data_IF_032943560068
#
_entry.id   IF_032943560068
#
_cell.length_a   1.000
_cell.length_b   1.000
_cell.length_c   1.000
_cell.angle_alpha   90.00
_cell.angle_beta   90.00
_cell.angle_gamma   90.00
#
_symmetry.space_group_name_H-M   'P 1'
#
loop_
_entity.id
_entity.type
_entity.pdbx_description
1 polymer ?
#
# COMPACT_ATOMS: atom_id res chain seq x y z
N UNK A 1 -5.06 40.44 -3.75
CA UNK A 1 -5.85 38.72 -4.17
C UNK A 1 -6.21 38.67 -5.51
N UNK A 2 -5.14 37.40 -5.55
CA UNK A 2 -5.59 36.88 -6.58
C UNK A 2 -7.31 36.76 -7.18
N UNK A 3 -7.85 36.98 -8.12
CA UNK A 3 -9.08 36.29 -8.47
C UNK A 3 -9.56 35.11 -8.58
N UNK A 4 -9.66 34.28 -8.10
CA UNK A 4 -9.64 32.87 -8.02
C UNK A 4 -11.03 32.51 -8.33
N UNK A 5 -11.56 32.05 -9.50
CA UNK A 5 -12.53 31.29 -9.82
C UNK A 5 -12.97 29.97 -9.64
N UNK A 6 -14.15 29.72 -9.54
CA UNK A 6 -14.66 28.06 -9.32
C UNK A 6 -14.30 27.29 -10.86
N UNK A 7 -13.02 27.21 -11.06
CA UNK A 7 -12.62 26.12 -12.03
C UNK A 7 -11.81 25.91 -11.50
N UNK A 8 -11.41 24.02 -12.20
CA UNK A 8 -10.46 23.58 -12.49
C UNK A 8 -8.35 23.62 -12.15
N UNK A 9 -8.44 24.45 -12.52
CA UNK A 9 -7.23 24.83 -13.12
C UNK A 9 -6.78 25.85 -11.77
N UNK A 10 -8.09 26.22 -11.35
CA UNK A 10 -7.80 27.67 -10.20
C UNK A 10 -7.55 26.65 -8.33
N UNK A 11 -8.54 25.98 -9.05
CA UNK A 11 -8.24 24.95 -7.43
C UNK A 11 -7.43 24.38 -7.73
N UNK A 12 -6.77 23.26 -8.42
CA UNK A 12 -5.23 22.76 -8.30
C UNK A 12 -3.95 23.64 -8.55
N UNK A 13 -4.40 25.54 -9.04
CA UNK A 13 -3.11 26.22 -8.39
C UNK A 13 -3.30 26.16 -6.83
N UNK A 14 -4.45 26.44 -6.33
CA UNK A 14 -4.22 26.56 -4.89
C UNK A 14 -3.99 25.09 -4.30
N UNK A 15 -4.32 23.84 -5.04
CA UNK A 15 -3.58 22.93 -4.11
C UNK A 15 -2.43 22.54 -4.29
N UNK A 16 -1.90 23.04 -5.51
CA UNK A 16 0.15 22.99 -5.74
C UNK A 16 0.76 23.81 -4.46
N UNK A 17 0.02 24.82 -3.60
CA UNK A 17 0.88 24.94 -2.84
C UNK A 17 0.68 24.17 -1.42
N UNK A 18 0.33 22.82 -1.97
CA UNK A 18 0.30 21.94 -0.42
C UNK A 18 1.23 20.65 -0.99
N UNK A 19 2.04 20.55 -1.86
CA UNK A 19 2.98 19.57 -2.99
C UNK A 19 3.63 19.07 -1.78
N UNK A 20 4.58 20.19 -1.49
CA UNK A 20 5.82 19.97 0.09
C UNK A 20 5.21 19.66 0.76
N UNK A 21 3.91 18.89 1.56
CA UNK A 21 3.63 18.52 2.72
C UNK A 21 2.45 19.24 3.76
N UNK A 22 2.03 18.43 4.22
CA UNK A 22 0.78 19.01 5.41
C UNK A 22 0.81 20.22 5.99
N UNK A 23 -0.23 21.20 6.19
CA UNK A 23 -0.24 22.48 7.36
C UNK A 23 -0.55 21.78 8.39
N UNK A 24 0.26 22.29 9.61
CA UNK A 24 0.46 22.80 10.91
C UNK A 24 -0.30 21.57 12.07
N UNK A 25 0.65 20.97 12.62
CA UNK A 25 0.20 20.16 13.66
C UNK A 25 0.01 21.30 15.05
N UNK A 26 -0.39 22.48 14.91
CA UNK A 26 -0.77 23.50 15.33
C UNK A 26 -2.14 24.23 15.47
N UNK A 27 -2.85 24.57 16.66
CA UNK A 27 -3.74 25.32 15.95
C UNK A 27 -3.54 26.20 15.22
N UNK A 28 -4.76 26.52 13.99
CA UNK A 28 -5.07 27.14 12.83
C UNK A 28 -5.64 28.25 13.00
N UNK A 29 -5.41 29.74 12.69
CA UNK A 29 -5.61 31.25 12.57
C UNK A 29 -7.72 30.89 12.79
N UNK A 30 -7.79 32.22 13.59
CA UNK A 30 -9.48 32.38 13.80
C UNK A 30 -9.78 32.34 12.41
N UNK A 31 -9.04 33.02 11.30
CA UNK A 31 -9.94 33.77 9.58
C UNK A 31 -9.74 32.12 8.98
N UNK A 32 -8.80 31.03 9.28
CA UNK A 32 -8.84 29.82 8.62
C UNK A 32 -10.01 28.77 9.84
N UNK A 33 -10.19 28.92 10.79
CA UNK A 33 -11.16 28.53 11.34
C UNK A 33 -12.28 28.99 10.74
N UNK A 34 -12.41 30.19 10.66
CA UNK A 34 -14.06 30.61 10.24
C UNK A 34 -14.43 30.11 8.74
N UNK A 35 -13.12 29.92 7.93
CA UNK A 35 -13.19 29.52 6.38
C UNK A 35 -13.38 27.92 6.34
N UNK A 36 -12.57 27.57 7.28
CA UNK A 36 -13.61 25.99 7.67
C UNK A 36 -14.54 25.87 7.66
N UNK A 37 -15.85 26.48 8.57
CA UNK A 37 -16.86 26.15 9.24
C UNK A 37 -18.18 25.26 7.91
N UNK A 38 -17.98 26.77 7.08
CA UNK A 38 -19.01 25.79 6.26
C UNK A 38 -19.05 24.85 5.84
N UNK A 39 -17.96 24.30 5.75
CA UNK A 39 -17.73 22.97 5.11
C UNK A 39 -18.14 21.77 5.67
N UNK A 40 -17.49 21.74 7.31
CA UNK A 40 -18.29 21.08 8.68
C UNK A 40 -19.59 21.28 8.79
N UNK A 41 -20.37 22.29 8.54
CA UNK A 41 -21.59 22.44 8.92
C UNK A 41 -22.27 21.65 8.03
N UNK A 42 -22.14 21.55 6.81
CA UNK A 42 -22.42 21.67 5.59
C UNK A 42 -22.41 19.92 5.60
N UNK A 43 -21.43 19.16 5.92
CA UNK A 43 -21.13 17.87 6.17
C UNK A 43 -21.69 17.25 7.65
N UNK A 44 -21.94 18.28 8.18
CA UNK A 44 -22.69 17.60 9.58
C UNK A 44 -23.91 16.93 9.87
N UNK A 45 -24.45 16.35 8.97
CA UNK A 45 -25.65 16.04 9.16
C UNK A 45 -25.33 14.02 7.65
N UNK A 46 -24.05 14.52 7.31
CA UNK A 46 -23.38 13.24 6.59
C UNK A 46 -23.42 12.33 7.67
N UNK A 47 -23.19 11.08 7.43
CA UNK A 47 -23.22 9.83 8.25
C UNK A 47 -21.64 9.60 8.01
N UNK A 48 -20.64 9.07 8.82
CA UNK A 48 -19.19 8.99 8.84
C UNK A 48 -19.24 7.78 7.99
N UNK A 49 -17.48 7.02 7.47
CA UNK A 49 -17.04 6.46 6.64
C UNK A 49 -17.03 5.32 7.39
N UNK A 50 -17.25 4.27 6.79
CA UNK A 50 -17.54 2.56 7.44
C UNK A 50 -16.61 2.27 8.47
N UNK A 51 -14.95 2.52 7.75
CA UNK A 51 -14.02 2.43 8.57
C UNK A 51 -13.31 3.68 9.36
N UNK A 52 -14.15 4.69 9.53
CA UNK A 52 -13.58 5.68 10.32
C UNK A 52 -14.54 6.79 10.68
N UNK A 53 -15.00 7.17 12.07
CA UNK A 53 -15.86 7.09 12.55
C UNK A 53 -16.05 8.69 13.08
N UNK A 54 -14.98 8.97 12.59
CA UNK A 54 -14.25 10.61 12.64
C UNK A 54 -14.29 11.28 11.60
N UNK A 55 -14.36 10.67 10.02
CA UNK A 55 -13.92 10.96 8.77
C UNK A 55 -15.37 10.95 8.04
N UNK A 56 -15.68 11.82 7.38
CA UNK A 56 -16.65 12.03 6.19
C UNK A 56 -16.12 12.33 4.63
N UNK A 57 -16.02 11.70 3.72
CA UNK A 57 -15.97 12.10 2.41
C UNK A 57 -17.15 12.46 1.61
N UNK A 58 -17.09 13.23 0.53
CA UNK A 58 -18.04 13.36 -0.44
C UNK A 58 -17.22 14.03 -1.86
N UNK A 59 -17.74 13.51 -2.76
CA UNK A 59 -17.28 13.96 -4.37
C UNK A 59 -18.18 14.87 -4.57
N UNK A 60 -16.99 16.26 -5.14
CA UNK A 60 -18.19 16.80 -5.95
C UNK A 60 -17.79 17.29 -7.07
N UNK A 61 -18.08 18.54 -8.04
CA UNK A 61 -18.14 18.40 -9.69
C UNK A 61 -17.15 19.73 -9.64
N UNK A 62 -16.11 20.23 -10.07
CA UNK A 62 -15.65 21.52 -10.32
C UNK A 62 -15.62 22.03 -12.18
N UNK A 63 -16.38 22.84 -12.73
CA UNK A 63 -16.11 23.27 -14.24
C UNK A 63 -14.32 22.86 -14.02
N UNK A 64 -14.50 22.80 -15.72
CA UNK A 64 -13.11 23.04 -16.42
C UNK A 64 -12.27 24.57 -16.29
N UNK A 65 -13.08 25.22 -16.23
CA UNK A 65 -12.99 26.88 -16.82
C UNK A 65 -12.86 26.95 -18.44
N UNK A 66 -12.47 27.92 -18.77
CA UNK A 66 -12.18 28.53 -20.08
C UNK A 66 -10.43 28.16 -20.59
N UNK A 67 -9.93 28.15 -21.54
CA UNK A 67 -8.45 28.49 -21.52
C UNK A 67 -7.62 29.87 -21.26
N UNK A 68 -8.48 30.37 -21.05
CA UNK A 68 -8.17 31.84 -20.57
C UNK A 68 -7.74 31.49 -18.58
N UNK A 69 -8.66 30.54 -18.15
CA UNK A 69 -8.54 30.14 -16.94
C UNK A 69 -7.20 28.86 -16.95
N UNK A 70 -6.29 28.53 -18.05
CA UNK A 70 -5.54 27.71 -17.51
C UNK A 70 -4.66 28.10 -17.33
N UNK A 71 -3.87 29.16 -17.92
CA UNK A 71 -2.28 29.98 -17.94
C UNK A 71 -2.08 31.21 -18.70
N UNK A 72 -1.17 31.59 -18.99
CA UNK A 72 -0.51 32.48 -20.08
C UNK A 72 -0.25 31.91 -21.02
N UNK A 73 -0.55 31.93 -22.38
CA UNK A 73 0.19 31.62 -23.97
C UNK A 73 1.73 31.87 -23.48
N UNK A 74 1.87 33.23 -23.48
CA UNK A 74 2.64 34.05 -24.00
C UNK A 74 3.90 33.24 -22.68
N UNK A 75 3.59 33.60 -21.25
CA UNK A 75 4.51 32.89 -20.63
C UNK A 75 4.83 31.48 -21.22
N UNK A 76 3.95 30.43 -20.89
CA UNK A 76 4.28 28.74 -21.31
C UNK A 76 5.22 28.69 -22.53
N UNK A 77 5.09 29.64 -23.56
CA UNK A 77 5.60 29.64 -25.15
C UNK A 77 7.43 30.12 -24.47
N UNK A 78 7.12 31.35 -23.59
CA UNK A 78 8.43 32.18 -23.37
C UNK A 78 9.48 30.54 -22.18
N UNK A 79 8.49 30.10 -21.45
CA UNK A 79 9.73 28.96 -20.46
C UNK A 79 9.87 27.41 -21.67
N UNK A 80 9.08 27.92 -23.04
CA UNK A 80 9.02 26.40 -23.91
C UNK A 80 8.24 25.44 -23.10
N UNK A 81 7.37 25.52 -22.33
CA UNK A 81 6.31 24.03 -22.75
C UNK A 81 5.02 23.96 -23.54
N UNK A 82 5.16 25.37 -24.27
CA UNK A 82 4.52 25.35 -25.50
C UNK A 82 5.41 25.26 -26.77
N UNK A 83 5.01 24.95 -28.12
CA UNK A 83 5.69 25.72 -29.33
C UNK A 83 4.81 26.65 -29.94
N UNK A 84 3.12 26.66 -29.65
CA UNK A 84 2.14 27.58 -30.54
C UNK A 84 1.09 27.28 -29.67
N UNK A 85 0.58 28.16 -30.28
CA UNK A 85 -1.14 28.03 -29.84
C UNK A 85 -1.72 26.80 -29.42
N UNK A 86 -1.92 26.01 -31.01
CA UNK A 86 -2.55 24.89 -30.95
C UNK A 86 -2.08 24.26 -30.16
N UNK A 87 -0.88 23.86 -29.55
CA UNK A 87 -0.12 23.25 -28.81
C UNK A 87 -0.35 23.45 -27.08
N UNK A 88 -0.38 24.44 -26.88
CA UNK A 88 -1.32 25.53 -26.20
C UNK A 88 -2.87 24.70 -25.70
N UNK A 89 -3.67 24.92 -26.74
CA UNK A 89 -4.94 24.42 -26.95
C UNK A 89 -5.12 23.04 -26.50
N UNK A 90 -4.06 22.13 -27.09
CA UNK A 90 -4.14 20.41 -26.76
C UNK A 90 -3.38 20.58 -25.23
N UNK A 91 -2.78 21.01 -24.74
CA UNK A 91 -2.32 20.61 -23.41
C UNK A 91 -3.23 21.26 -22.43
N UNK A 92 -4.05 22.05 -22.66
CA UNK A 92 -5.49 22.46 -22.07
C UNK A 92 -6.71 21.15 -21.32
N UNK A 93 -6.79 20.51 -22.77
CA UNK A 93 -7.14 19.47 -23.46
C UNK A 93 -6.90 18.14 -22.60
N UNK A 94 -5.70 18.09 -22.72
CA UNK A 94 -4.80 17.02 -21.93
C UNK A 94 -5.08 16.74 -20.55
N UNK A 95 -4.87 17.93 -19.92
CA UNK A 95 -5.04 18.36 -18.42
C UNK A 95 -5.93 17.75 -17.72
N UNK A 96 -7.25 18.59 -18.90
CA UNK A 96 -8.82 19.22 -18.65
C UNK A 96 -9.44 18.49 -19.51
N UNK A 97 -9.76 17.08 -19.84
CA UNK A 97 -10.51 16.73 -21.04
C UNK A 97 -11.90 16.47 -20.71
N UNK A 98 -12.35 16.61 -19.78
CA UNK A 98 -13.97 16.61 -19.67
C UNK A 98 -14.45 18.05 -19.25
N UNK A 99 -15.75 18.27 -19.32
CA UNK A 99 -16.48 19.81 -18.90
C UNK A 99 -16.51 20.04 -17.50
N UNK A 100 -16.29 18.62 -16.37
CA UNK A 100 -16.28 18.85 -15.05
C UNK A 100 -15.20 17.97 -14.56
N UNK A 101 -14.13 18.91 -13.48
CA UNK A 101 -13.36 17.78 -12.93
C UNK A 101 -13.92 17.14 -11.77
N UNK A 102 -13.63 16.06 -10.95
CA UNK A 102 -13.77 15.32 -9.98
C UNK A 102 -12.77 15.62 -8.79
N UNK A 103 -13.57 16.02 -7.95
CA UNK A 103 -12.07 15.76 -6.29
C UNK A 103 -12.84 15.23 -5.34
N UNK A 104 -12.63 14.59 -4.76
CA UNK A 104 -13.30 13.99 -3.20
C UNK A 104 -13.01 14.92 -1.97
N UNK A 105 -14.05 15.59 -1.69
CA UNK A 105 -13.34 16.53 0.14
C UNK A 105 -13.77 15.57 1.23
N UNK A 106 -12.77 15.23 1.72
CA UNK A 106 -12.60 14.52 3.37
C UNK A 106 -12.77 15.07 4.55
N UNK A 107 -13.05 15.41 5.15
CA UNK A 107 -13.13 15.87 6.84
C UNK A 107 -13.02 14.81 7.65
N UNK A 108 -11.96 15.62 8.60
CA UNK A 108 -12.52 14.18 9.78
C UNK A 108 -12.34 15.77 11.16
N UNK A 109 -13.06 15.26 12.21
CA UNK A 109 -13.74 15.85 13.33
C UNK A 109 -13.22 15.24 14.40
N UNK A 110 -12.30 15.39 15.50
CA UNK A 110 -12.57 14.55 16.63
C UNK A 110 -12.27 14.96 18.21
N UNK A 111 -13.05 14.71 19.05
CA UNK A 111 -13.24 15.53 20.12
C UNK A 111 -12.77 14.46 21.13
N UNK A 112 -12.50 15.10 22.38
CA UNK A 112 -12.02 14.88 23.78
C UNK A 112 -13.28 13.99 24.33
N UNK A 113 -13.32 13.56 25.44
CA UNK A 113 -14.54 12.66 26.17
C UNK A 113 -15.42 14.17 27.01
N UNK A 114 -14.72 15.13 27.22
CA UNK A 114 -15.43 16.56 27.76
C UNK A 114 -16.50 16.83 26.74
N UNK A 115 -16.20 17.18 25.22
CA UNK A 115 -16.83 17.14 24.32
C UNK A 115 -16.03 18.68 23.71
N UNK A 116 -14.89 18.52 23.88
CA UNK A 116 -14.47 19.61 23.25
C UNK A 116 -13.48 19.00 21.97
N UNK A 117 -13.66 20.05 20.63
CA UNK A 117 -12.49 19.47 20.30
C UNK A 117 -11.05 19.26 19.93
N UNK A 118 -10.43 18.31 19.97
CA UNK A 118 -8.82 18.07 20.04
C UNK A 118 -8.18 18.30 18.27
N UNK A 119 -9.09 17.91 17.64
CA UNK A 119 -8.33 17.96 15.71
C UNK A 119 -9.46 17.87 15.09
N UNK A 120 -8.93 18.71 14.11
CA UNK A 120 -9.75 18.84 12.64
C UNK A 120 -8.89 18.43 11.20
N UNK A 121 -9.38 17.77 10.41
CA UNK A 121 -8.22 17.54 8.68
C UNK A 121 -9.02 17.66 7.76
N UNK A 122 -9.24 18.42 6.72
CA UNK A 122 -9.57 18.46 5.61
C UNK A 122 -8.76 17.90 4.57
N UNK A 123 -8.88 17.09 3.48
CA UNK A 123 -8.38 16.92 2.92
C UNK A 123 -9.51 16.86 1.20
N UNK A 124 -8.83 17.05 0.06
CA UNK A 124 -9.24 17.44 -0.94
C UNK A 124 -8.58 17.11 -2.15
N UNK A 125 -9.19 16.73 -3.11
CA UNK A 125 -8.67 15.37 -4.48
C UNK A 125 -7.31 14.71 -3.54
N UNK A 126 -6.00 14.67 -4.05
CA UNK A 126 -5.21 13.61 -3.23
C UNK A 126 -4.46 14.59 -2.71
N UNK A 127 -4.65 16.03 -2.06
CA UNK A 127 -3.62 16.69 -1.35
C UNK A 127 -4.42 16.79 0.46
N UNK A 128 -3.37 16.92 1.35
CA UNK A 128 -3.87 17.07 2.69
C UNK A 128 -3.67 18.52 2.43
N UNK A 129 -5.03 19.16 2.82
CA UNK A 129 -4.79 20.55 2.92
C UNK A 129 -4.84 21.08 4.22
N UNK A 130 -4.95 20.37 5.44
CA UNK A 130 -5.58 21.03 6.72
C UNK A 130 -5.09 19.75 7.80
N UNK A 131 -4.46 20.13 8.59
CA UNK A 131 -4.14 18.70 9.86
C UNK A 131 -4.02 19.54 11.07
N UNK A 132 -4.79 20.25 11.83
CA UNK A 132 -5.05 20.75 12.89
C UNK A 132 -5.03 19.95 14.14
N UNK A 133 -4.14 20.00 15.38
CA UNK A 133 -4.38 19.76 16.75
C UNK A 133 -4.57 20.99 17.17
N UNK A 134 -5.82 20.89 18.20
CA UNK A 134 -6.15 21.72 19.28
C UNK A 134 -5.72 22.35 20.53
N UNK A 135 -5.36 20.89 20.62
CA UNK A 135 -4.31 21.09 22.17
C UNK A 135 -2.83 21.70 22.14
N UNK A 136 -2.18 21.69 21.13
CA UNK A 136 -0.47 22.26 20.81
C UNK A 136 -0.84 23.90 21.15
N UNK A 137 -0.33 24.34 21.77
CA UNK A 137 -0.35 25.62 22.41
C UNK A 137 1.50 25.78 22.04
N UNK A 138 1.70 25.78 20.64
CA UNK A 138 3.15 25.71 20.47
C UNK A 138 3.13 27.40 19.82
N UNK A 139 4.08 28.23 20.55
CA UNK A 139 4.57 29.36 20.18
C UNK A 139 5.10 29.64 18.88
N UNK A 140 6.25 28.41 18.53
CA UNK A 140 6.86 28.12 17.65
C UNK A 140 5.25 27.63 16.35
N UNK A 141 4.84 28.91 15.80
CA UNK A 141 3.87 29.07 14.35
C UNK A 141 5.37 28.48 13.53
N UNK A 142 5.50 26.40 13.29
CA UNK A 142 6.39 26.03 12.18
C UNK A 142 5.81 26.72 10.80
N UNK A 143 6.64 27.42 10.39
CA UNK A 143 7.07 28.18 9.16
C UNK A 143 5.83 27.96 7.55
N UNK A 144 4.78 27.40 8.06
CA UNK A 144 3.44 27.05 7.32
C UNK A 144 2.83 27.89 7.36
N UNK A 145 2.55 28.88 7.97
CA UNK A 145 1.58 30.63 8.15
C UNK A 145 1.23 30.94 6.61
N UNK A 146 2.45 30.82 5.23
CA UNK A 146 2.36 31.62 4.60
C UNK A 146 1.59 31.10 3.26
N UNK A 147 0.71 29.97 3.95
CA UNK A 147 -0.43 29.25 2.81
C UNK A 147 -1.87 29.55 3.75
N UNK A 148 -2.09 29.95 4.76
CA UNK A 148 -3.37 29.76 4.90
C UNK A 148 -4.40 30.80 4.25
N UNK A 149 -3.96 31.80 3.44
CA UNK A 149 -4.86 32.67 2.49
C UNK A 149 -5.07 31.22 1.23
N UNK A 150 -4.07 30.55 0.71
CA UNK A 150 -4.82 29.73 -0.28
C UNK A 150 -5.71 28.57 0.36
N UNK A 151 -5.91 28.08 1.41
CA UNK A 151 -6.68 27.36 2.08
C UNK A 151 -8.18 28.11 2.44
N UNK A 152 -8.31 29.58 2.98
CA UNK A 152 -9.08 29.92 2.85
C UNK A 152 -10.17 30.97 1.21
N UNK A 153 -9.30 30.91 0.66
CA UNK A 153 -9.87 30.92 -0.89
C UNK A 153 -10.04 29.72 -1.69
N UNK A 154 -9.69 28.75 -1.30
CA UNK A 154 -10.05 27.37 -1.65
C UNK A 154 -11.23 27.26 -0.68
N UNK A 155 -11.42 27.47 0.55
CA UNK A 155 -12.85 26.79 1.41
C UNK A 155 -13.65 27.76 0.98
N UNK A 156 -13.70 28.62 0.60
CA UNK A 156 -14.36 29.89 -0.06
C UNK A 156 -15.17 29.56 -1.43
N UNK A 157 -14.37 28.72 -2.31
CA UNK A 157 -14.51 28.82 -3.42
C UNK A 157 -15.36 26.90 -3.32
N UNK A 158 -15.17 26.17 -2.65
CA UNK A 158 -15.95 24.85 -2.42
C UNK A 158 -17.00 24.56 -1.49
N UNK A 159 -17.59 26.21 -0.95
CA UNK A 159 -18.58 25.94 -0.84
C UNK A 159 -19.82 25.84 -1.26
N UNK A 160 -19.99 26.40 -2.46
CA UNK A 160 -21.30 25.78 -4.09
C UNK A 160 -21.13 24.38 -3.83
N UNK A 161 -19.99 24.15 -4.46
CA UNK A 161 -20.09 22.24 -5.03
C UNK A 161 -20.41 21.59 -3.85
N UNK A 162 -20.08 21.66 -2.80
CA UNK A 162 -20.37 21.00 -1.67
C UNK A 162 -21.38 20.65 -1.10
N UNK A 163 -22.40 22.44 -1.38
CA UNK A 163 -23.63 22.24 -0.88
C UNK A 163 -24.77 21.55 -1.99
N UNK A 164 -24.06 21.65 -3.43
CA UNK A 164 -24.94 20.88 -4.42
C UNK A 164 -24.36 19.33 -4.04
N UNK A 165 -23.66 18.52 -3.55
CA UNK A 165 -23.42 17.64 -3.36
C UNK A 165 -24.26 17.27 -2.25
N UNK A 166 -24.26 18.08 -0.92
CA UNK A 166 -25.32 17.49 -0.11
C UNK A 166 -27.05 17.50 -0.30
N UNK A 167 -27.09 18.61 -1.53
CA UNK A 167 -28.28 18.84 -2.04
C UNK A 167 -28.74 17.57 -2.42
N UNK A 168 -28.47 17.11 -3.89
CA UNK A 168 -27.93 15.73 -4.15
C UNK A 168 -28.59 14.78 -3.03
N UNK A 169 -27.82 14.63 -2.08
CA UNK A 169 -27.50 13.62 -1.08
C UNK A 169 -28.81 13.55 -0.38
N UNK A 170 -29.29 14.96 0.30
CA UNK A 170 -30.60 15.00 0.82
C UNK A 170 -31.87 14.53 0.04
N UNK A 171 -31.58 15.09 -1.45
CA UNK A 171 -33.03 14.30 -2.82
C UNK A 171 -32.56 12.93 -2.81
N UNK A 172 -31.98 11.97 -2.19
CA UNK A 172 -31.40 10.39 -2.77
C UNK A 172 -31.24 10.34 -4.24
N UNK A 173 -30.27 11.18 -4.62
CA UNK A 173 -30.09 11.27 -6.15
C UNK A 173 -28.57 11.19 -6.15
N UNK A 174 -27.22 11.15 -4.82
CA UNK A 174 -26.36 11.76 -5.33
C UNK A 174 -25.60 10.15 -5.43
N UNK A 175 -25.65 9.28 -5.07
CA UNK A 175 -24.86 7.71 -4.82
C UNK A 175 -25.28 7.03 -6.53
N UNK A 176 -26.77 7.08 -7.10
CA UNK A 176 -26.80 7.15 -8.44
C UNK A 176 -25.84 8.26 -9.29
N UNK A 177 -25.81 9.22 -9.10
CA UNK A 177 -24.85 10.16 -10.08
C UNK A 177 -23.57 10.01 -9.67
N UNK A 178 -22.71 9.67 -8.98
CA UNK A 178 -21.82 9.06 -8.86
C UNK A 178 -21.10 7.67 -9.04
N UNK A 179 -22.30 7.10 -8.76
CA UNK A 179 -21.51 5.64 -9.68
C UNK A 179 -21.93 5.78 -11.30
N UNK A 180 -22.70 6.86 -11.80
CA UNK A 180 -23.09 6.52 -13.25
C UNK A 180 -21.58 7.93 -13.50
N UNK A 181 -21.27 8.71 -13.16
CA UNK A 181 -20.62 9.64 -13.62
C UNK A 181 -19.03 9.54 -13.75
N UNK A 182 -18.61 9.14 -12.28
CA UNK A 182 -17.11 9.43 -11.58
C UNK A 182 -16.21 8.49 -12.58
N UNK A 183 -15.10 9.38 -12.94
CA UNK A 183 -14.33 8.89 -14.00
C UNK A 183 -13.35 7.61 -13.40
N UNK A 184 -12.99 6.44 -14.38
CA UNK A 184 -12.80 5.81 -14.07
C UNK A 184 -10.94 5.69 -13.12
N UNK A 185 -10.50 6.59 -13.36
CA UNK A 185 -9.53 6.98 -12.87
C UNK A 185 -9.16 7.40 -11.21
N UNK A 186 -10.62 7.37 -10.52
CA UNK A 186 -11.01 7.31 -9.36
C UNK A 186 -11.68 6.03 -8.80
N UNK A 187 -11.86 5.37 -9.83
CA UNK A 187 -12.69 3.92 -9.64
C UNK A 187 -12.06 2.70 -9.01
N UNK A 188 -12.33 1.85 -8.18
CA UNK A 188 -11.31 0.82 -7.76
C UNK A 188 -12.21 -0.56 -8.58
N UNK A 189 -11.66 -0.99 -9.36
CA UNK A 189 -11.65 -2.51 -9.96
C UNK A 189 -11.11 -4.10 -10.45
N UNK A 190 -11.94 -4.73 -10.70
CA UNK A 190 -10.98 -6.04 -10.74
C UNK A 190 -10.67 -6.54 -12.31
N UNK A 191 -9.91 -7.07 -13.10
CA UNK A 191 -10.06 -7.46 -14.11
C UNK A 191 -9.30 -9.61 -13.99
N UNK A 192 -9.97 -10.54 -14.94
CA UNK A 192 -9.16 -11.56 -14.92
C UNK A 192 -7.79 -11.70 -15.32
N UNK A 193 -7.00 -12.10 -14.67
CA UNK A 193 -5.68 -12.37 -15.58
C UNK A 193 -5.47 -12.79 -16.93
N UNK A 194 -6.02 -13.53 -16.85
CA UNK A 194 -6.74 -14.68 -17.86
C UNK A 194 -6.86 -13.90 -19.19
N UNK A 195 -7.71 -12.61 -19.09
CA UNK A 195 -8.14 -11.26 -20.11
C UNK A 195 -7.21 -10.77 -20.08
N UNK A 196 -6.36 -9.96 -19.52
CA UNK A 196 -4.89 -9.52 -19.77
C UNK A 196 -4.26 -10.22 -20.31
N UNK A 197 -3.76 -11.51 -20.35
CA UNK A 197 -2.85 -12.17 -20.88
C UNK A 197 -3.48 -12.85 -22.38
N UNK A 198 -4.70 -12.56 -22.98
CA UNK A 198 -5.05 -12.58 -24.17
C UNK A 198 -5.15 -11.55 -24.71
N UNK A 199 -5.32 -10.06 -24.64
CA UNK A 199 -5.74 -9.15 -25.04
C UNK A 199 -4.32 -8.48 -25.15
N UNK A 200 -3.30 -8.62 -24.29
CA UNK A 200 -1.81 -8.17 -24.45
C UNK A 200 -1.27 -9.06 -23.50
N UNK A 201 -0.44 -10.22 -24.37
CA UNK A 201 0.45 -11.09 -23.92
C UNK A 201 1.39 -10.94 -23.78
N UNK A 202 1.95 -9.53 -23.24
CA UNK A 202 3.18 -8.79 -22.88
C UNK A 202 2.97 -8.80 -20.88
N UNK A 203 1.92 -9.01 -20.84
CA UNK A 203 1.62 -9.17 -19.25
C UNK A 203 1.43 -10.62 -18.93
N UNK A 204 1.69 -11.70 -19.84
CA UNK A 204 1.98 -13.19 -18.99
C UNK A 204 3.33 -13.18 -19.22
N UNK A 205 3.97 -12.51 -19.94
CA UNK A 205 5.67 -12.40 -19.84
C UNK A 205 5.94 -11.77 -18.87
N UNK A 206 5.75 -10.32 -18.05
CA UNK A 206 5.69 -9.89 -17.22
C UNK A 206 5.29 -10.58 -15.95
N UNK A 207 4.32 -11.82 -16.16
CA UNK A 207 3.65 -12.52 -14.64
C UNK A 207 4.93 -13.07 -14.54
N UNK A 208 5.54 -14.24 -15.16
CA UNK A 208 5.74 -15.62 -15.46
C UNK A 208 7.93 -14.73 -15.43
N UNK A 209 7.50 -13.91 -15.29
CA UNK A 209 9.61 -13.38 -15.69
C UNK A 209 10.72 -14.41 -15.98
N UNK A 210 10.44 -14.99 -17.39
CA UNK A 210 10.84 -16.22 -17.93
C UNK A 210 10.90 -17.56 -17.24
N UNK A 211 10.11 -17.62 -16.39
CA UNK A 211 9.90 -18.70 -15.77
C UNK A 211 10.05 -19.93 -16.59
N UNK A 212 10.94 -20.95 -16.54
CA UNK A 212 10.71 -22.17 -17.20
C UNK A 212 9.32 -23.24 -16.95
N UNK A 213 8.83 -23.73 -17.77
CA UNK A 213 7.64 -24.35 -17.53
C UNK A 213 7.83 -25.62 -16.37
N UNK A 214 8.82 -26.46 -16.70
CA UNK A 214 9.23 -27.26 -15.92
C UNK A 214 9.43 -26.57 -14.30
N UNK A 215 10.05 -25.52 -14.30
CA UNK A 215 9.93 -24.68 -12.78
C UNK A 215 8.40 -24.51 -12.26
N UNK A 216 7.30 -24.38 -13.14
CA UNK A 216 6.23 -23.84 -13.15
C UNK A 216 5.22 -25.33 -12.53
N UNK A 217 6.02 -26.13 -13.27
CA UNK A 217 5.62 -27.85 -13.19
C UNK A 217 5.77 -28.47 -11.90
N UNK A 218 6.93 -28.14 -11.88
CA UNK A 218 7.85 -28.44 -10.06
C UNK A 218 7.01 -27.81 -9.22
N UNK A 219 6.44 -26.67 -9.20
CA UNK A 219 6.24 -25.92 -8.01
C UNK A 219 4.40 -26.23 -8.00
N UNK A 220 3.84 -26.15 -8.84
CA UNK A 220 2.41 -26.97 -8.94
C UNK A 220 2.69 -28.56 -8.04
N UNK A 221 3.70 -29.03 -8.83
CA UNK A 221 3.40 -30.85 -8.16
C UNK A 221 3.70 -30.55 -6.40
N UNK A 222 4.62 -29.67 -6.15
CA UNK A 222 4.66 -29.58 -4.87
C UNK A 222 3.47 -28.97 -3.76
N UNK A 223 2.57 -28.25 -4.39
CA UNK A 223 1.58 -27.55 -3.78
C UNK A 223 0.44 -28.60 -4.03
N UNK A 224 0.88 -29.16 -4.98
CA UNK A 224 -0.56 -30.39 -5.14
C UNK A 224 -0.54 -31.51 -3.97
N UNK A 225 0.89 -32.15 -3.35
CA UNK A 225 1.29 -32.73 -3.19
C UNK A 225 1.12 -32.60 -1.36
N UNK A 226 0.92 -31.67 -1.30
CA UNK A 226 0.17 -30.37 0.37
C UNK A 226 1.76 -30.42 1.13
N UNK A 227 2.94 -30.69 0.62
CA UNK A 227 4.08 -30.55 1.17
C UNK A 227 3.91 -29.12 1.75
N UNK A 228 3.90 -27.91 0.78
CA UNK A 228 3.69 -26.68 1.41
C UNK A 228 2.83 -26.29 2.95
N UNK A 229 2.91 -27.22 3.55
CA UNK A 229 2.02 -27.14 5.06
C UNK A 229 3.20 -27.53 6.13
N UNK A 230 3.03 -26.57 6.97
CA UNK A 230 3.46 -26.54 8.34
C UNK A 230 3.54 -27.72 8.91
N UNK A 231 2.24 -28.27 8.89
CA UNK A 231 2.14 -29.33 9.49
C UNK A 231 2.53 -31.24 8.99
N UNK A 232 3.33 -30.95 7.44
CA UNK A 232 3.38 -32.14 6.39
C UNK A 232 5.39 -31.64 5.91
N UNK A 233 5.47 -30.61 6.51
CA UNK A 233 7.09 -30.66 5.98
C UNK A 233 8.09 -31.18 6.90
N UNK A 234 9.16 -31.84 6.61
CA UNK A 234 10.22 -32.13 7.88
C UNK A 234 10.49 -31.35 8.24
N UNK A 235 11.59 -31.50 9.81
CA UNK A 235 12.52 -30.85 10.86
C UNK A 235 13.89 -31.03 10.46
N UNK A 236 14.55 -29.67 10.56
CA UNK A 236 16.24 -30.42 10.93
C UNK A 236 16.12 -29.94 12.37
N UNK A 237 17.49 -31.08 12.75
CA UNK A 237 16.74 -30.70 14.52
C UNK A 237 18.28 -30.20 14.71
N UNK A 238 18.88 -29.86 14.03
CA UNK A 238 20.13 -28.88 14.01
C UNK A 238 20.55 -27.97 12.87
N UNK A 239 20.85 -26.94 13.53
CA UNK A 239 21.54 -25.73 12.12
C UNK A 239 22.49 -24.93 12.45
N UNK A 240 23.48 -24.77 11.10
CA UNK A 240 24.33 -23.98 11.50
C UNK A 240 24.83 -22.95 10.91
N UNK A 241 25.50 -21.64 10.61
CA UNK A 241 25.35 -20.80 10.27
C UNK A 241 25.99 -20.60 8.26
N UNK A 242 26.42 -22.37 8.19
CA UNK A 242 26.91 -22.36 7.02
C UNK A 242 26.08 -22.94 6.59
N UNK A 243 24.87 -24.24 7.47
CA UNK A 243 23.38 -24.45 6.49
C UNK A 243 22.36 -23.37 6.13
N UNK A 244 22.87 -22.28 6.86
CA UNK A 244 22.03 -21.23 6.49
C UNK A 244 22.29 -20.71 4.83
N UNK A 245 24.18 -20.56 4.86
CA UNK A 245 24.48 -19.70 3.79
C UNK A 245 24.33 -20.81 2.23
N UNK A 246 24.36 -21.81 2.69
CA UNK A 246 24.55 -22.89 1.76
C UNK A 246 22.72 -23.23 1.10
N UNK A 247 21.76 -22.58 2.06
CA UNK A 247 20.33 -22.57 1.44
C UNK A 247 20.72 -21.53 0.34
N UNK A 248 20.83 -19.97 0.98
CA UNK A 248 21.34 -18.69 0.01
C UNK A 248 21.92 -18.91 -1.00
N UNK A 249 23.06 -19.77 -1.42
CA UNK A 249 23.61 -20.09 -2.20
C UNK A 249 23.19 -21.12 -3.34
N UNK A 250 22.10 -21.93 -2.67
CA UNK A 250 21.29 -22.78 -3.79
C UNK A 250 20.39 -21.82 -4.42
N UNK A 251 19.39 -21.47 -3.90
CA UNK A 251 18.46 -20.32 -4.49
C UNK A 251 19.42 -19.36 -5.21
N UNK A 252 20.68 -18.75 -4.74
CA UNK A 252 20.96 -17.85 -5.60
C UNK A 252 21.39 -18.52 -7.41
N UNK A 253 21.83 -19.91 -6.98
CA UNK A 253 22.24 -20.72 -8.40
C UNK A 253 20.58 -20.61 -9.19
N UNK A 254 19.76 -21.23 -8.57
CA UNK A 254 18.63 -21.53 -8.64
C UNK A 254 17.97 -19.83 -9.72
N UNK A 255 18.23 -19.16 -9.30
CA UNK A 255 18.01 -17.49 -9.76
C UNK A 255 19.05 -17.16 -11.34
N UNK A 256 20.23 -17.69 -11.14
CA UNK A 256 20.93 -17.33 -12.03
C UNK A 256 22.02 -15.87 -11.62
N UNK A 257 22.07 -15.87 -10.41
CA UNK A 257 22.75 -14.87 -9.79
C UNK A 257 24.34 -14.88 -10.20
N UNK A 258 24.85 -13.62 -10.25
CA UNK A 258 26.13 -13.94 -10.44
C UNK A 258 27.01 -14.29 -8.81
N UNK A 259 28.17 -14.38 -9.21
CA UNK A 259 29.32 -14.94 -8.11
C UNK A 259 28.99 -16.28 -7.37
N UNK A 260 27.82 -16.88 -8.05
CA UNK A 260 27.78 -18.55 -7.17
C UNK A 260 28.76 -19.60 -7.26
N UNK A 261 30.53 -19.07 -7.72
CA UNK A 261 31.16 -19.67 -7.43
C UNK A 261 32.07 -19.56 -6.24
N UNK A 262 31.71 -18.28 -5.76
CA UNK A 262 32.02 -17.88 -4.21
C UNK A 262 31.73 -18.17 -2.79
N UNK A 263 32.25 -18.70 -2.12
CA UNK A 263 32.07 -19.53 -0.67
C UNK A 263 30.73 -18.90 -0.44
N UNK A 264 29.59 -19.52 0.20
CA UNK A 264 28.64 -19.49 0.29
C UNK A 264 27.86 -18.24 1.12
N UNK A 265 28.56 -17.93 2.30
CA UNK A 265 29.02 -16.18 2.82
C UNK A 265 29.06 -15.19 2.12
N UNK A 266 29.82 -15.17 1.06
CA UNK A 266 30.25 -14.30 0.82
C UNK A 266 29.00 -14.05 -0.69
N UNK A 267 28.28 -15.14 -1.24
CA UNK A 267 27.36 -14.82 -1.97
C UNK A 267 26.29 -14.38 -1.48
N UNK A 268 25.99 -14.48 -0.27
CA UNK A 268 25.06 -13.81 1.10
C UNK A 268 25.23 -12.28 0.87
N UNK A 269 26.46 -11.87 1.47
CA UNK A 269 27.10 -10.32 1.11
C UNK A 269 27.13 -10.02 -0.32
N UNK A 270 27.02 -10.94 -1.48
CA UNK A 270 26.89 -10.00 -2.75
C UNK A 270 25.36 -9.64 -3.09
N UNK A 271 24.26 -10.49 -2.77
CA UNK A 271 22.81 -10.21 -2.95
C UNK A 271 21.99 -10.14 -2.19
N UNK A 272 22.03 -10.33 -0.49
CA UNK A 272 21.58 -9.98 0.62
C UNK A 272 22.22 -8.72 1.34
N UNK A 273 21.30 -8.15 2.25
CA UNK A 273 21.25 -6.87 2.43
C UNK A 273 21.93 -6.01 3.60
N UNK A 274 22.53 -7.51 3.82
CA UNK A 274 24.42 -7.68 5.18
C UNK A 274 23.69 -7.06 6.54
N UNK A 275 22.54 -6.68 6.76
CA UNK A 275 22.28 -6.36 8.04
C UNK A 275 21.81 -8.35 8.96
N UNK A 276 22.56 -8.18 9.47
CA UNK A 276 22.79 -10.00 9.61
C UNK A 276 22.66 -10.37 11.09
N UNK A 277 22.21 -9.39 11.23
CA UNK A 277 22.34 -9.15 13.12
C UNK A 277 23.78 -9.60 13.83
N UNK A 278 24.98 -9.62 13.47
CA UNK A 278 26.37 -10.23 13.81
C UNK A 278 26.41 -11.59 13.20
N UNK A 279 25.45 -12.25 12.82
CA UNK A 279 26.11 -13.38 12.41
C UNK A 279 26.62 -13.93 11.48
N UNK A 280 27.87 -13.26 10.66
CA UNK A 280 28.93 -13.36 10.04
C UNK A 280 29.89 -12.51 11.01
N UNK A 281 30.01 -11.98 11.52
CA UNK A 281 30.92 -10.77 11.75
C UNK A 281 31.20 -9.59 11.24
N UNK A 282 31.20 -9.40 9.75
CA UNK A 282 30.70 -8.84 8.45
C UNK A 282 30.05 -7.87 8.46
N UNK A 283 28.60 -7.36 9.36
CA UNK A 283 27.87 -6.70 9.29
C UNK A 283 28.24 -5.41 9.64
N UNK A 284 28.09 -4.31 8.82
CA UNK A 284 28.20 -3.02 9.32
C UNK A 284 27.46 -2.21 10.66
N UNK A 285 27.60 -1.52 11.34
CA UNK A 285 27.20 -0.31 12.15
C UNK A 285 26.90 -1.19 13.67
N UNK A 286 25.65 -1.51 14.21
CA UNK A 286 25.22 -1.78 15.26
C UNK A 286 25.43 -3.63 14.73
N UNK A 287 25.22 -4.12 13.57
CA UNK A 287 25.08 -5.27 13.20
C UNK A 287 26.99 -5.76 13.29
N UNK A 288 27.90 -4.90 13.69
CA UNK A 288 29.29 -5.09 13.73
C UNK A 288 29.56 -6.19 15.25
N UNK A 289 30.39 -6.90 14.74
CA UNK A 289 30.78 -8.02 16.01
C UNK A 289 31.75 -9.09 15.67
N UNK A 290 32.05 -10.12 16.50
CA UNK A 290 32.82 -11.05 16.57
C UNK A 290 32.17 -12.41 15.52
N UNK A 291 31.06 -12.54 14.74
CA UNK A 291 30.49 -13.13 14.33
C UNK A 291 30.18 -14.54 15.47
N UNK A 292 29.26 -15.39 14.55
CA UNK A 292 29.38 -16.99 15.41
C UNK A 292 30.42 -17.77 14.78
N UNK A 293 30.63 -18.74 15.48
CA UNK A 293 31.23 -20.41 14.55
C UNK A 293 30.41 -20.76 13.74
N UNK A 294 30.48 -20.51 12.40
CA UNK A 294 29.97 -21.08 11.38
C UNK A 294 29.87 -22.46 11.31
N UNK A 295 30.12 -23.62 11.92
CA UNK A 295 30.30 -25.27 11.60
C UNK A 295 29.74 -25.09 13.19
N UNK A 296 29.68 -24.72 14.36
CA UNK A 296 28.94 -24.50 15.53
C UNK A 296 27.38 -25.05 15.58
N UNK A 297 26.65 -25.72 15.69
CA UNK A 297 24.94 -25.50 16.23
C UNK A 297 24.79 -25.15 17.63
N UNK A 298 25.36 -25.10 18.33
CA UNK A 298 25.51 -24.35 20.03
C UNK A 298 25.33 -22.61 19.64
N UNK A 299 26.22 -22.34 18.66
CA UNK A 299 26.89 -21.03 18.50
C UNK A 299 25.45 -20.09 17.98
N UNK A 300 24.80 -21.30 16.87
CA UNK A 300 23.87 -20.82 15.99
C UNK A 300 22.67 -20.97 17.17
N UNK A 301 22.26 -21.83 17.79
CA UNK A 301 21.32 -21.67 18.77
C UNK A 301 21.47 -20.47 19.55
N UNK A 302 22.40 -20.24 20.21
CA UNK A 302 22.39 -19.08 21.28
C UNK A 302 22.21 -17.25 20.33
N UNK A 303 23.05 -17.05 19.42
CA UNK A 303 22.63 -16.41 18.25
C UNK A 303 20.97 -16.22 18.04
N UNK A 304 20.39 -17.51 17.73
CA UNK A 304 19.19 -17.37 17.01
C UNK A 304 17.85 -17.12 18.17
N UNK A 305 18.43 -17.75 19.61
CA UNK A 305 17.44 -17.87 20.40
C UNK A 305 17.25 -16.50 21.62
N UNK A 306 18.75 -15.93 21.48
CA UNK A 306 18.84 -15.15 22.64
C UNK A 306 19.84 -13.60 21.87
N UNK A 307 19.72 -13.27 20.68
CA UNK A 307 19.66 -11.83 19.98
C UNK A 307 19.54 -10.74 20.80
N UNK A 308 20.31 -10.22 20.98
CA UNK A 308 20.04 -8.99 21.56
C UNK A 308 19.41 -7.59 20.87
N UNK A 309 19.97 -8.01 19.78
CA UNK A 309 19.15 -6.85 18.79
C UNK A 309 18.28 -7.87 17.79
N UNK A 310 17.25 -6.96 17.76
CA UNK A 310 15.90 -7.42 17.23
C UNK A 310 15.43 -5.78 15.81
N UNK A 311 16.78 -5.90 15.49
CA UNK A 311 16.16 -4.41 14.25
C UNK A 311 17.22 -4.73 12.83
N UNK A 312 17.65 -5.93 12.82
CA UNK A 312 18.57 -6.32 11.90
C UNK A 312 17.32 -7.38 10.62
N UNK A 313 17.74 -7.69 9.61
CA UNK A 313 17.39 -8.65 8.79
C UNK A 313 18.24 -9.25 7.98
N UNK A 314 18.50 -10.34 8.77
CA UNK A 314 19.44 -11.27 8.14
C UNK A 314 18.41 -12.19 6.98
N UNK A 315 17.51 -12.17 7.44
CA UNK A 315 16.82 -13.17 6.41
C UNK A 315 16.29 -12.40 5.03
N UNK A 316 17.15 -10.98 4.76
CA UNK A 316 16.59 -10.16 3.57
C UNK A 316 17.64 -10.39 2.46
N UNK A 317 17.80 -11.98 1.66
CA UNK A 317 18.76 -12.61 1.24
C UNK A 317 18.45 -11.86 -0.29
N UNK A 318 17.87 -11.50 -1.10
CA UNK A 318 17.46 -10.52 -2.17
C UNK A 318 17.46 -9.16 -1.83
N UNK A 319 18.53 -8.36 -1.67
CA UNK A 319 18.41 -6.65 -1.79
C UNK A 319 16.95 -6.22 -2.73
N UNK A 320 15.96 -5.47 -1.59
CA UNK A 320 15.10 -4.59 -2.70
C UNK A 320 14.27 -4.11 -1.03
N UNK A 321 13.58 -2.80 -1.59
CA UNK A 321 13.12 -2.19 -1.15
C UNK A 321 11.79 -2.80 -0.08
N UNK A 322 11.19 -1.98 1.00
CA UNK A 322 10.19 -3.00 1.88
C UNK A 322 9.08 -3.77 1.18
N UNK A 323 9.23 -3.68 -0.30
CA UNK A 323 7.79 -4.67 -0.99
C UNK A 323 8.39 -5.21 -2.38
N UNK A 324 9.95 -5.89 -2.02
CA UNK A 324 10.64 -5.47 -2.79
C UNK A 324 11.67 -6.48 -3.20
N UNK A 325 11.79 -7.03 -1.36
CA UNK A 325 13.01 -8.02 -1.24
C UNK A 325 12.62 -9.61 -1.48
N UNK A 326 13.36 -10.45 -1.43
CA UNK A 326 12.70 -12.06 -0.84
C UNK A 326 13.58 -12.41 0.12
N UNK A 327 12.88 -12.90 0.99
CA UNK A 327 13.08 -13.32 2.46
C UNK A 327 13.61 -14.82 2.57
N UNK A 328 14.51 -15.00 2.81
CA UNK A 328 14.58 -16.68 3.04
C UNK A 328 14.52 -16.95 4.72
N UNK A 329 13.41 -16.70 5.73
CA UNK A 329 13.50 -16.96 7.20
C UNK A 329 13.91 -18.15 7.55
N UNK A 330 14.96 -18.45 8.78
CA UNK A 330 15.22 -19.67 9.34
C UNK A 330 14.16 -19.54 10.20
N UNK A 331 12.92 -20.51 10.44
CA UNK A 331 12.01 -20.48 11.45
C UNK A 331 12.14 -21.58 12.41
N UNK A 332 11.77 -22.20 13.63
CA UNK A 332 11.76 -23.15 14.79
C UNK A 332 10.74 -22.91 15.61
N UNK A 333 9.87 -24.77 15.48
CA UNK A 333 8.83 -24.59 16.19
C UNK A 333 8.68 -24.80 17.51
N UNK A 334 9.94 -24.18 18.23
CA UNK A 334 9.62 -23.80 19.77
C UNK A 334 9.20 -22.48 20.19
N UNK A 335 9.67 -21.30 19.24
CA UNK A 335 8.72 -19.85 19.59
C UNK A 335 7.91 -20.07 19.81
N UNK A 336 7.07 -20.86 18.50
CA UNK A 336 4.57 -20.86 18.73
C UNK A 336 4.63 -21.23 19.61
N UNK A 337 5.48 -22.55 19.79
CA UNK A 337 4.97 -23.68 21.13
C UNK A 337 5.85 -22.98 22.59
N UNK A 338 6.42 -22.41 22.77
CA UNK A 338 6.57 -21.24 23.95
C UNK A 338 5.42 -20.36 23.84
N UNK A 339 5.23 -19.66 23.22
CA UNK A 339 4.05 -18.79 23.43
C UNK A 339 2.79 -19.40 23.75
N UNK A 340 2.25 -20.15 23.07
CA UNK A 340 0.88 -20.90 23.23
C UNK A 340 1.06 -21.57 24.86
N UNK A 341 1.93 -22.09 24.81
CA UNK A 341 2.33 -22.91 26.13
C UNK A 341 2.07 -21.88 27.62
N UNK A 342 3.12 -20.29 27.26
CA UNK A 342 2.38 -18.98 28.49
C UNK A 342 1.51 -18.67 28.29
N UNK A 343 0.60 -18.54 27.12
CA UNK A 343 -0.50 -18.20 27.17
C UNK A 343 -1.80 -19.08 27.65
N UNK A 344 -1.55 -20.68 27.96
CA UNK A 344 -2.55 -21.61 28.65
C UNK A 344 -3.06 -21.87 27.44
N UNK A 345 -2.89 -22.31 26.39
CA UNK A 345 -3.20 -22.95 25.43
C UNK A 345 -3.21 -24.11 25.03
N UNK A 346 -2.05 -24.75 25.77
CA UNK A 346 -1.46 -25.88 25.75
C UNK A 346 -0.98 -26.36 27.23
N UNK A 347 -1.13 -27.78 27.43
CA UNK A 347 -0.59 -28.16 28.62
C UNK A 347 0.66 -28.38 28.38
N UNK A 348 1.23 -28.61 29.70
CA UNK A 348 2.72 -29.09 29.80
C UNK A 348 3.16 -30.05 29.74
N UNK A 349 2.13 -31.56 29.27
CA UNK A 349 2.66 -32.82 28.73
C UNK A 349 2.60 -32.85 27.24
N UNK A 350 1.13 -31.12 26.70
CA UNK A 350 2.04 -31.52 25.03
C UNK A 350 2.69 -30.73 24.67
N UNK A 351 2.63 -29.55 25.62
CA UNK A 351 4.55 -28.90 24.92
C UNK A 351 5.50 -29.91 24.97
N UNK A 352 5.42 -30.65 26.24
CA UNK A 352 6.73 -31.41 26.27
C UNK A 352 6.99 -33.02 25.10
N UNK A 353 5.52 -32.85 24.67
CA UNK A 353 5.64 -33.66 23.08
C UNK A 353 5.91 -33.13 22.19
N UNK A 354 5.87 -32.19 22.02
CA UNK A 354 5.98 -31.16 20.73
C UNK A 354 7.20 -30.71 20.45
N UNK A 355 7.56 -30.27 21.96
CA UNK A 355 9.07 -29.20 21.74
C UNK A 355 10.10 -31.09 21.26
N UNK A 356 9.82 -32.08 21.58
CA UNK A 356 10.65 -33.14 21.28
C UNK A 356 10.62 -33.71 19.45
N UNK A 357 9.55 -33.27 19.12
CA UNK A 357 9.04 -33.40 17.88
C UNK A 357 9.93 -31.85 16.64
N UNK A 358 10.01 -31.08 17.69
CA UNK A 358 10.74 -29.48 17.13
C UNK A 358 11.94 -29.01 16.25
N UNK A 359 11.78 -28.41 15.71
CA UNK A 359 13.24 -28.21 14.98
C UNK A 359 12.90 -27.10 13.98
N UNK A 360 14.06 -26.86 13.14
CA UNK A 360 14.16 -25.60 12.41
C UNK A 360 13.51 -26.41 10.88
N UNK A 361 13.19 -25.51 9.94
CA UNK A 361 12.95 -25.34 8.60
C UNK A 361 12.68 -23.58 7.82
N UNK A 362 12.67 -23.84 6.91
CA UNK A 362 12.69 -22.16 5.90
C UNK A 362 11.48 -21.96 5.55
N UNK A 363 11.04 -20.58 5.46
CA UNK A 363 10.01 -20.20 4.93
C UNK A 363 10.57 -18.88 4.18
N UNK A 364 10.02 -19.54 2.89
CA UNK A 364 10.69 -17.60 1.86
C UNK A 364 9.12 -17.13 2.11
N UNK A 365 9.42 -15.67 1.64
CA UNK A 365 8.87 -14.61 1.72
C UNK A 365 9.23 -13.61 0.27
N UNK A 366 8.22 -13.55 -0.69
CA UNK A 366 8.69 -12.83 -1.75
C UNK A 366 7.32 -12.69 -2.33
N UNK A 367 6.25 -12.48 -2.42
CA UNK A 367 5.04 -12.64 -3.28
C UNK A 367 5.33 -11.41 -4.37
N UNK A 368 5.71 -10.34 -4.14
CA UNK A 368 6.32 -9.42 -4.79
C UNK A 368 7.46 -9.43 -6.11
N UNK A 369 8.33 -10.73 -5.77
CA UNK A 369 9.23 -11.18 -6.51
C UNK A 369 9.24 -12.79 -6.88
N UNK A 370 7.97 -13.34 -7.33
CA UNK A 370 7.21 -14.16 -7.23
C UNK A 370 8.03 -15.58 -8.27
N UNK A 371 8.53 -14.87 -9.21
CA UNK A 371 9.98 -15.67 -9.81
C UNK A 371 10.95 -16.67 -8.98
N UNK A 372 11.89 -15.06 -8.70
CA UNK A 372 12.70 -16.03 -7.69
C UNK A 372 12.23 -16.64 -6.70
N UNK A 373 11.07 -16.15 -5.60
CA UNK A 373 10.84 -16.58 -4.55
C UNK A 373 10.48 -18.72 -4.65
N UNK A 374 10.19 -18.56 -6.19
CA UNK A 374 9.70 -19.90 -6.75
C UNK A 374 10.87 -20.49 -7.40
N UNK A 375 11.98 -20.27 -7.79
CA UNK A 375 13.14 -20.49 -8.32
C UNK A 375 13.87 -21.24 -6.70
N UNK A 376 14.26 -20.46 -5.76
CA UNK A 376 13.93 -20.76 -4.45
C UNK A 376 13.77 -21.37 -3.58
N UNK A 377 12.25 -21.90 -3.81
CA UNK A 377 11.77 -22.88 -3.30
C UNK A 377 11.54 -23.86 -3.94
N UNK A 378 11.79 -24.42 -5.04
CA UNK A 378 11.61 -25.08 -5.69
C UNK A 378 13.32 -26.07 -6.24
N UNK A 379 13.92 -25.14 -5.68
CA UNK A 379 15.64 -25.81 -5.80
C UNK A 379 15.96 -26.04 -4.23
N UNK A 380 15.59 -25.48 -2.67
CA UNK A 380 15.56 -25.46 -2.07
C UNK A 380 14.74 -27.14 -1.57
N UNK A 381 13.41 -27.46 -1.91
CA UNK A 381 12.80 -28.37 -1.82
C UNK A 381 13.27 -29.51 -3.05
N UNK A 382 13.69 -29.15 -3.63
CA UNK A 382 14.84 -30.31 -4.74
C UNK A 382 16.12 -30.58 -3.90
N UNK A 383 16.52 -29.98 -2.76
CA UNK A 383 18.12 -30.42 -2.08
C UNK A 383 17.49 -31.04 -1.24
N UNK A 384 16.13 -31.36 -0.66
CA UNK A 384 15.39 -32.05 0.31
C UNK A 384 15.81 -31.16 1.82
N UNK A 385 15.40 -29.88 1.20
CA UNK A 385 15.65 -28.82 2.70
C UNK A 385 14.44 -28.65 3.00
N UNK A 386 13.63 -28.70 4.26
CA UNK A 386 12.14 -28.51 4.85
C UNK A 386 12.24 -26.76 4.41
N UNK A 387 10.79 -26.49 3.45
CA UNK A 387 11.03 -25.20 3.17
C UNK A 387 9.48 -24.92 2.34
N UNK A 388 9.00 -23.83 3.21
CA UNK A 388 7.85 -23.04 2.56
C UNK A 388 7.96 -22.24 1.78
N UNK A 389 6.74 -21.85 0.64
CA UNK A 389 6.74 -20.81 0.87
C UNK A 389 5.28 -19.85 1.06
N UNK A 390 5.43 -18.58 1.30
CA UNK A 390 4.39 -18.01 1.45
C UNK A 390 3.69 -17.84 0.58
N UNK A 391 2.18 -17.32 1.07
CA UNK A 391 1.65 -17.42 -0.49
C UNK A 391 1.57 -17.80 -1.89
N UNK A 392 1.77 -18.92 -1.23
CA UNK A 392 2.38 -19.88 -2.43
C UNK A 392 0.97 -20.02 -3.62
N UNK A 393 -0.35 -20.51 -2.86
CA UNK A 393 -1.10 -20.53 -3.53
C UNK A 393 -1.45 -19.36 -4.16
N UNK A 394 -1.12 -18.26 -3.73
CA UNK A 394 -1.76 -16.59 -4.74
C UNK A 394 -1.11 -16.76 -5.79
N UNK A 395 0.52 -17.31 -5.73
CA UNK A 395 1.50 -16.79 -6.57
C UNK A 395 1.55 -18.13 -7.71
N UNK A 396 0.70 -19.36 -7.08
CA UNK A 396 0.22 -20.17 -7.96
C UNK A 396 -1.01 -19.51 -9.15
N UNK A 397 -1.89 -19.10 -8.50
CA UNK A 397 -3.12 -18.30 -9.26
C UNK A 397 -2.57 -17.41 -9.94
N UNK A 398 -1.42 -16.53 -9.56
CA UNK A 398 -0.54 -15.87 -10.62
C UNK A 398 -0.37 -16.66 -11.93
N UNK A 399 0.63 -17.45 -12.00
CA UNK A 399 1.55 -18.42 -12.72
C UNK A 399 -0.09 -19.29 -13.59
N UNK A 400 -1.02 -19.86 -13.09
CA UNK A 400 -2.26 -20.41 -13.79
C UNK A 400 -2.66 -19.16 -14.79
N UNK A 401 -2.84 -17.85 -14.39
CA UNK A 401 -3.86 -16.83 -14.65
C UNK A 401 -5.56 -16.96 -14.19
N UNK A 402 -5.44 -17.31 -13.07
CA UNK A 402 -6.51 -18.11 -12.70
C UNK A 402 -7.15 -17.03 -11.89
N UNK A 403 -6.09 -15.70 -11.66
CA UNK A 403 -6.29 -15.04 -10.35
C UNK A 403 -7.28 -13.85 -11.02
N UNK A 404 -7.03 -12.82 -10.11
CA UNK A 404 -7.36 -11.09 -10.69
C UNK A 404 -6.32 -10.49 -10.57
N UNK A 405 -6.00 -9.38 -11.69
CA UNK A 405 -5.51 -8.08 -11.05
C UNK A 405 -6.33 -7.13 -10.91
N UNK A 406 -5.95 -5.96 -9.46
CA UNK A 406 -6.63 -5.05 -9.00
C UNK A 406 -6.42 -3.94 -9.85
N UNK A 407 -7.44 -3.24 -9.83
CA UNK A 407 -7.47 -1.60 -10.47
C UNK A 407 -7.83 -1.03 -9.00
N UNK A 408 -6.79 0.08 -9.22
CA UNK A 408 -6.37 1.00 -8.40
C UNK A 408 -6.89 2.78 -8.89
N UNK A 409 -7.38 3.68 -8.05
CA UNK A 409 -7.30 4.60 -8.61
C UNK A 409 -6.20 5.61 -8.42
N UNK A 410 -5.85 6.62 -9.80
CA UNK A 410 -4.55 6.75 -9.61
C UNK A 410 -4.11 7.66 -8.82
N UNK A 411 -4.76 7.99 -7.30
CA UNK A 411 -4.22 8.98 -6.10
C UNK A 411 -3.31 7.42 -5.32
N UNK A 412 -4.18 6.14 -5.24
CA UNK A 412 -3.29 5.18 -4.81
C UNK A 412 -2.45 4.39 -5.29
N UNK A 413 -1.23 4.13 -4.42
CA UNK A 413 0.05 3.92 -4.91
C UNK A 413 -0.45 2.35 -5.39
N UNK A 414 0.49 1.51 -6.54
CA UNK A 414 -0.25 0.76 -7.28
C UNK A 414 0.68 -0.81 -6.16
N UNK A 415 0.56 -0.87 -4.26
CA UNK A 415 1.27 -1.84 -3.52
C UNK A 415 0.19 -1.74 -1.99
N UNK A 416 0.29 -3.17 -1.85
CA UNK A 416 -0.84 -2.91 -0.46
C UNK A 416 -1.89 -2.70 -0.30
N UNK A 417 -2.62 -3.05 -1.14
CA UNK A 417 -4.11 -2.56 -1.95
C UNK A 417 -5.12 -3.99 -1.52
N UNK A 418 -4.41 -4.94 -1.08
CA UNK A 418 -5.13 -6.12 -0.70
C UNK A 418 -6.65 -6.07 -0.62
N UNK A 419 -6.53 -5.46 1.11
CA UNK A 419 -8.12 -4.48 1.96
C UNK A 419 -9.19 -3.83 0.80
N UNK A 420 -8.65 -3.55 -0.39
CA UNK A 420 -9.60 -2.24 -1.04
C UNK A 420 -10.78 -3.52 -1.76
N UNK A 421 -10.24 -5.11 -1.86
CA UNK A 421 -10.82 -5.82 -2.54
C UNK A 421 -11.64 -7.01 -1.96
N UNK A 422 -13.42 -7.17 -2.15
CA UNK A 422 -13.85 -7.89 -1.74
C UNK A 422 -12.65 -9.46 -1.72
N UNK A 423 -13.31 -10.52 -0.41
CA UNK A 423 -12.66 -11.51 -0.26
C UNK A 423 -13.23 -12.75 -1.67
N UNK A 424 -14.37 -11.84 -2.37
CA UNK A 424 -14.89 -13.28 -3.16
C UNK A 424 -13.92 -13.38 -4.22
N UNK A 425 -13.06 -12.73 -4.86
CA UNK A 425 -12.00 -12.61 -5.36
C UNK A 425 -10.75 -13.18 -5.69
N UNK A 426 -10.38 -13.81 -4.05
CA UNK A 426 -9.08 -14.41 -3.51
C UNK A 426 -8.58 -13.30 -2.73
N UNK A 427 -7.15 -13.83 -2.89
CA UNK A 427 -6.00 -12.27 -2.29
C UNK A 427 -5.86 -11.78 -4.18
N UNK A 428 -5.55 -10.61 -4.41
CA UNK A 428 -5.50 -10.07 -4.95
C UNK A 428 -3.82 -9.33 -4.71
N UNK A 429 -3.04 -10.02 -5.40
CA UNK A 429 -1.66 -9.81 -4.94
C UNK A 429 -0.60 -9.16 -6.05
N UNK A 430 -1.63 -8.33 -7.49
CA UNK A 430 -0.64 -7.49 -8.42
C UNK A 430 -2.17 -6.10 -8.28
N UNK A 431 -1.43 -5.13 -8.05
CA UNK A 431 -2.16 -3.91 -8.77
C UNK A 431 -1.51 -2.87 -9.63
N UNK A 432 -2.89 -2.06 -10.58
CA UNK A 432 -1.89 -1.43 -11.89
C UNK A 432 -3.30 -0.02 -11.58
N UNK A 433 -2.67 0.94 -12.45
CA UNK A 433 -3.61 1.94 -12.95
C UNK A 433 -4.14 1.45 -14.31
N UNK A 434 -5.05 2.19 -15.00
CA UNK A 434 -5.79 2.19 -15.77
C UNK A 434 -5.73 3.12 -16.94
N UNK A 435 -4.81 3.73 -17.99
CA UNK A 435 -4.97 5.07 -18.49
C UNK A 435 -5.81 4.69 -19.91
N UNK A 436 -6.18 5.73 -20.42
CA UNK A 436 -7.08 5.51 -21.66
C UNK A 436 -6.93 4.61 -22.87
N UNK A 437 -5.41 4.43 -23.22
CA UNK A 437 -4.85 3.44 -24.16
C UNK A 437 -5.50 1.34 -23.42
N UNK A 438 -5.28 1.67 -22.04
CA UNK A 438 -5.58 0.01 -21.50
C UNK A 438 -7.07 0.46 -21.69
N UNK A 439 -7.75 1.21 -21.11
CA UNK A 439 -9.59 1.07 -21.22
C UNK A 439 -10.33 1.01 -22.78
N UNK A 440 -9.41 1.93 -23.63
CA UNK A 440 -9.62 0.99 -25.52
C UNK A 440 -9.31 -0.27 -25.69
N UNK A 441 -8.28 -0.94 -25.16
CA UNK A 441 -7.86 -2.43 -24.82
C UNK A 441 -8.97 -3.10 -24.36
N UNK A 442 -8.68 -3.21 -23.32
CA UNK A 442 -9.69 -4.15 -21.93
C UNK A 442 -10.62 -3.51 -20.82
N UNK A 443 -10.86 -2.14 -21.08
CA UNK A 443 -11.27 -1.79 -20.34
C UNK A 443 -13.12 -2.10 -20.41
N UNK A 444 -13.58 -2.63 -21.22
CA UNK A 444 -14.64 -3.94 -21.03
C UNK A 444 -15.22 -4.87 -20.23
N UNK A 445 -13.97 -5.49 -19.69
CA UNK A 445 -13.39 -6.62 -19.24
C UNK A 445 -13.38 -6.39 -17.83
N UNK A 446 -13.27 -4.91 -17.61
CA UNK A 446 -13.04 -4.48 -15.87
C UNK A 446 -14.48 -4.44 -15.13
N UNK A 447 -14.75 -5.46 -14.56
CA UNK A 447 -15.34 -5.51 -13.61
C UNK A 447 -15.56 -4.08 -12.46
N UNK A 448 -15.77 -2.94 -12.88
CA UNK A 448 -15.74 -1.83 -11.50
C UNK A 448 -16.17 -2.42 -10.07
N UNK A 449 -16.08 -1.88 -9.08
CA UNK A 449 -16.75 -2.20 -8.24
C UNK A 449 -17.22 -1.11 -6.99
N UNK A 450 -18.55 -0.84 -6.65
CA UNK A 450 -19.22 -0.15 -6.47
C UNK A 450 -18.31 0.82 -5.33
N UNK A 451 -18.53 2.15 -5.43
CA UNK A 451 -18.26 3.13 -4.85
C UNK A 451 -18.84 3.38 -3.30
N UNK A 452 -18.53 3.24 -2.03
CA UNK A 452 -18.94 3.13 -1.24
C UNK A 452 -19.69 4.55 -0.54
N UNK A 453 -21.27 4.27 -0.52
CA UNK A 453 -22.44 4.99 -0.33
C UNK A 453 -22.46 6.04 0.71
N UNK A 454 -22.08 7.43 0.04
CA UNK A 454 -22.46 8.07 1.03
C UNK A 454 -24.03 8.27 1.82
N UNK A 455 -23.85 8.48 3.20
CA UNK A 455 -25.32 8.52 3.77
C UNK A 455 -25.84 9.49 4.93
N UNK A 456 -26.84 9.88 4.66
CA UNK A 456 -27.03 11.13 6.26
C UNK A 456 -27.27 10.12 7.34
N UNK A 457 -26.44 10.84 8.37
CA UNK A 457 -26.90 10.47 9.66
C UNK A 457 -28.59 10.02 9.74
N UNK A 458 -29.03 8.76 10.64
CA UNK A 458 -30.25 8.35 10.92
C UNK A 458 -30.45 9.37 12.02
N UNK A 459 -31.99 9.69 12.58
CA UNK A 459 -32.28 10.61 13.22
C UNK A 459 -32.28 9.88 14.43
N UNK A 460 -32.02 8.52 14.72
CA UNK A 460 -32.11 7.57 16.22
C UNK A 460 -30.89 7.73 16.80
N UNK A 461 -29.63 8.81 16.07
CA UNK A 461 -28.34 8.46 17.05
C UNK A 461 -28.67 10.08 17.52
N UNK A 462 -29.16 11.01 16.95
CA UNK A 462 -29.98 12.51 18.07
C UNK A 462 -30.41 12.38 19.03
N UNK A 463 -30.33 11.13 20.07
CA UNK A 463 -31.02 11.13 21.06
C UNK A 463 -29.92 10.71 21.79
N UNK A 464 -28.89 10.82 22.20
CA UNK A 464 -28.17 10.92 23.65
C UNK A 464 -26.60 11.68 23.72
N UNK A 465 -27.09 12.93 23.62
CA UNK A 465 -26.11 13.56 23.83
C UNK A 465 -26.76 14.77 25.06
N UNK A 466 -28.05 14.75 25.47
CA UNK A 466 -28.44 15.03 26.18
C UNK A 466 -28.79 14.52 27.64
N UNK A 467 -26.95 14.33 28.23
CA UNK A 467 -27.74 13.42 30.11
C UNK A 467 -26.84 12.56 30.22
N UNK A 468 -25.56 12.94 30.44
CA UNK A 468 -24.80 12.64 31.90
C UNK A 468 -23.60 13.34 32.67
#
# INVERSE_FOLDING_TARGET
MNDYKLVAPDIDSLLNCFERGFLNPSAPSEALCKAMNPLFEMLREMAPLRKNDEAKAIWVTIPRGSIEDFGSYEDMLEWGDVKNREEYEQYWLEEYPDPVCWYELVIAEAFHKDGSRWFRAVHFGDKPIINAHFDYNDDEKTGFTNREEAVIDLCALLAEPVMESMRRLKEGTYNEFVKANLPYSFRTGVIPRRVLWEREPEWKESDLEGLPEETISAFRALLNSGINHRNRIGRLKSMTANDFFRACAIGYKACGYNGTDLPPVDQYFLHGDGRDEGLSGRGHGLNAGPGIDFDDPAAWDEWYFHREQHGGHPWEVCRGGNSTHVDLYVMHDRRDLDFKYRAGEISEDEYQERIRSSGYFFLIGGKHRAAEAVRFYTALSAAGLPVLLSDADDIMTRFDGTGYVGIVPHSVPTRYCEELFPKKYGDIIDFMHVYREEMEKFGDAIEWLPEEEARLQSSDLRGNQDGI
#
